data_IF_444944873718
#
_entry.id   IF_444944873718
#
_cell.length_a   1.000
_cell.length_b   1.000
_cell.length_c   1.000
_cell.angle_alpha   90.00
_cell.angle_beta   90.00
_cell.angle_gamma   90.00
#
_symmetry.space_group_name_H-M   'P 1'
#
loop_
_entity.id
_entity.type
_entity.pdbx_description
1 polymer ?
#
# COMPACT_ATOMS: atom_id res chain seq x y z
N UNK A 1 -56.50 49.56 -67.41
CA UNK A 1 -56.59 49.00 -65.76
C UNK A 1 -55.08 48.29 -65.25
N UNK A 2 -55.34 49.80 -63.96
CA UNK A 2 -54.46 48.93 -62.99
C UNK A 2 -53.23 48.24 -63.26
N UNK A 3 -52.04 48.55 -62.68
CA UNK A 3 -51.48 49.29 -61.32
C UNK A 3 -50.14 49.22 -61.02
N UNK A 4 -49.46 50.32 -60.38
CA UNK A 4 -48.58 50.66 -59.79
C UNK A 4 -47.50 49.02 -59.28
N UNK A 5 -45.89 49.74 -59.10
CA UNK A 5 -45.06 49.96 -57.90
C UNK A 5 -44.61 49.01 -57.02
N UNK A 6 -43.81 49.19 -56.67
CA UNK A 6 -42.64 48.47 -55.23
C UNK A 6 -42.23 47.12 -55.40
N UNK A 7 -41.15 47.50 -55.59
CA UNK A 7 -40.54 48.00 -54.17
C UNK A 7 -38.98 47.07 -54.08
N UNK A 8 -37.45 47.93 -54.01
CA UNK A 8 -37.50 47.81 -52.38
C UNK A 8 -36.10 46.41 -52.40
N UNK A 9 -34.76 46.85 -52.80
CA UNK A 9 -33.84 46.42 -51.46
C UNK A 9 -33.41 44.91 -51.63
N UNK A 10 -32.18 44.85 -51.37
CA UNK A 10 -30.81 44.57 -50.54
C UNK A 10 -31.04 43.46 -49.45
N UNK A 11 -30.51 42.63 -49.44
CA UNK A 11 -29.86 41.79 -48.44
C UNK A 11 -29.68 40.57 -48.65
N UNK A 12 -28.57 39.71 -48.37
CA UNK A 12 -27.02 40.00 -47.84
C UNK A 12 -26.24 38.66 -48.27
N UNK A 13 -25.15 38.92 -48.00
CA UNK A 13 -23.91 38.24 -47.86
C UNK A 13 -24.37 36.59 -46.71
N UNK A 14 -24.47 35.72 -48.15
CA UNK A 14 -24.43 34.02 -47.56
C UNK A 14 -23.21 33.82 -47.17
N UNK A 15 -22.15 34.30 -46.44
CA UNK A 15 -21.32 33.84 -45.33
C UNK A 15 -21.54 32.72 -44.99
N UNK A 16 -20.74 31.85 -44.77
CA UNK A 16 -20.54 31.11 -43.48
C UNK A 16 -21.55 30.24 -42.85
N UNK A 17 -22.07 29.11 -43.38
CA UNK A 17 -23.07 28.10 -43.09
C UNK A 17 -22.31 26.76 -42.52
N UNK A 18 -20.97 26.39 -42.31
CA UNK A 18 -20.20 25.18 -42.21
C UNK A 18 -19.04 25.42 -40.87
N UNK A 19 -19.05 26.47 -40.54
CA UNK A 19 -18.11 26.60 -39.22
C UNK A 19 -18.85 26.57 -37.94
N UNK A 20 -20.05 26.79 -37.41
CA UNK A 20 -20.91 26.32 -36.14
C UNK A 20 -20.67 25.13 -36.03
N UNK A 21 -20.99 23.80 -36.77
CA UNK A 21 -20.90 22.76 -36.18
C UNK A 21 -19.39 22.02 -36.15
N UNK A 22 -18.58 22.36 -36.53
CA UNK A 22 -16.89 22.43 -36.42
C UNK A 22 -16.73 22.97 -35.09
N UNK A 23 -17.01 23.73 -34.56
CA UNK A 23 -17.02 24.43 -33.35
C UNK A 23 -17.17 23.82 -32.42
N UNK A 24 -18.94 23.51 -32.56
CA UNK A 24 -19.59 22.52 -31.44
C UNK A 24 -18.75 21.34 -31.21
N UNK A 25 -18.44 20.53 -32.29
CA UNK A 25 -17.40 19.09 -32.12
C UNK A 25 -15.91 19.47 -31.54
N UNK A 26 -15.29 20.46 -31.61
CA UNK A 26 -14.15 21.15 -31.13
C UNK A 26 -14.41 21.16 -29.68
N UNK A 27 -15.62 22.21 -29.27
CA UNK A 27 -15.74 22.08 -28.12
C UNK A 27 -16.28 20.67 -27.08
N UNK A 28 -17.10 20.00 -27.85
CA UNK A 28 -17.42 18.97 -26.87
C UNK A 28 -16.21 17.76 -26.73
N UNK A 29 -14.95 17.87 -27.93
CA UNK A 29 -13.66 17.18 -27.73
C UNK A 29 -12.70 17.85 -26.54
N UNK A 30 -12.72 19.22 -26.44
CA UNK A 30 -12.05 19.71 -25.38
C UNK A 30 -12.32 19.43 -23.98
N UNK A 31 -14.14 19.48 -23.79
CA UNK A 31 -14.76 19.07 -22.18
C UNK A 31 -14.92 17.64 -22.29
N UNK A 32 -14.54 16.74 -22.78
CA UNK A 32 -14.44 15.02 -23.10
C UNK A 32 -12.87 15.20 -22.83
N UNK A 33 -12.30 15.87 -23.14
CA UNK A 33 -10.59 15.81 -22.93
C UNK A 33 -10.56 16.59 -21.47
N UNK A 34 -11.25 17.50 -21.75
CA UNK A 34 -11.15 18.44 -19.70
C UNK A 34 -12.00 17.32 -18.93
N UNK A 35 -13.12 16.86 -19.08
CA UNK A 35 -13.76 15.56 -17.91
C UNK A 35 -12.72 14.47 -17.42
N UNK A 36 -12.09 14.18 -18.54
CA UNK A 36 -11.49 12.83 -18.62
C UNK A 36 -10.13 13.30 -17.70
N UNK A 37 -9.68 14.31 -17.83
CA UNK A 37 -8.25 15.09 -17.48
C UNK A 37 -8.42 15.50 -15.61
N UNK A 38 -9.83 15.79 -15.70
CA UNK A 38 -10.22 15.86 -14.19
C UNK A 38 -10.24 14.27 -13.49
N UNK A 39 -11.23 14.00 -13.96
CA UNK A 39 -10.95 12.17 -13.35
C UNK A 39 -9.92 11.88 -13.54
N UNK A 40 -8.88 11.76 -14.24
CA UNK A 40 -7.35 11.19 -13.81
C UNK A 40 -6.76 12.18 -12.85
N UNK A 41 -7.08 13.39 -12.20
CA UNK A 41 -6.51 13.76 -11.17
C UNK A 41 -6.73 13.63 -10.28
N UNK A 42 -8.15 12.81 -9.92
CA UNK A 42 -9.11 12.59 -8.31
C UNK A 42 -8.04 11.63 -7.97
N UNK A 43 -8.33 11.10 -9.18
CA UNK A 43 -8.02 8.99 -9.43
C UNK A 43 -6.43 9.24 -8.63
N UNK A 44 -5.80 9.89 -9.77
CA UNK A 44 -4.16 10.06 -9.15
C UNK A 44 -3.69 10.17 -7.89
N UNK A 45 -4.73 11.13 -7.46
CA UNK A 45 -4.45 12.38 -5.83
C UNK A 45 -4.82 10.71 -4.94
N UNK A 46 -5.68 9.85 -5.04
CA UNK A 46 -6.60 8.90 -4.41
C UNK A 46 -5.34 7.82 -4.44
N UNK A 47 -4.98 8.10 -5.61
CA UNK A 47 -3.68 6.62 -5.51
C UNK A 47 -2.47 6.88 -4.60
N UNK A 48 -2.17 8.42 -4.92
CA UNK A 48 -0.92 9.04 -3.92
C UNK A 48 -1.39 8.89 -2.48
N UNK A 49 -2.54 9.00 -2.23
CA UNK A 49 -3.06 8.73 -0.43
C UNK A 49 -2.99 7.79 -0.06
N UNK A 50 -3.24 6.44 -0.71
CA UNK A 50 -3.71 5.00 -0.15
C UNK A 50 -2.27 4.44 -0.35
N UNK A 51 -1.39 4.83 -1.23
CA UNK A 51 0.30 4.53 -1.76
C UNK A 51 0.84 5.22 -0.20
N UNK A 52 0.88 6.51 0.28
CA UNK A 52 1.14 6.81 1.23
C UNK A 52 0.73 6.46 2.88
N UNK A 53 -0.68 5.98 3.20
CA UNK A 53 -0.90 5.25 3.85
C UNK A 53 -0.56 3.70 3.99
N UNK A 54 -0.63 3.04 2.99
CA UNK A 54 0.29 1.56 3.20
C UNK A 54 1.79 1.95 3.39
N UNK A 55 2.68 3.04 2.89
CA UNK A 55 4.05 3.41 3.29
C UNK A 55 4.03 3.53 4.86
N UNK A 56 2.87 4.45 5.16
CA UNK A 56 3.53 4.46 6.78
C UNK A 56 2.94 3.28 7.55
N UNK A 57 2.22 2.54 7.33
CA UNK A 57 1.55 1.14 7.73
C UNK A 57 3.01 0.13 7.55
N UNK A 58 3.94 0.20 6.81
CA UNK A 58 5.11 -0.66 6.40
C UNK A 58 6.03 0.15 7.54
N UNK A 59 6.24 1.35 7.13
CA UNK A 59 7.38 1.85 8.08
C UNK A 59 7.00 1.05 9.64
N UNK A 60 5.74 1.68 10.39
CA UNK A 60 5.02 1.49 11.67
C UNK A 60 5.36 -0.14 11.28
N UNK A 61 5.31 -1.31 10.60
CA UNK A 61 5.63 -2.90 10.76
C UNK A 61 6.91 -3.36 10.85
N UNK A 62 8.08 -2.09 9.85
CA UNK A 62 9.42 -2.53 10.32
C UNK A 62 9.95 -1.98 11.58
N UNK A 63 9.98 -0.95 11.92
CA UNK A 63 10.66 -0.07 13.05
C UNK A 63 9.82 -0.91 14.26
N UNK A 64 8.36 -0.62 14.42
CA UNK A 64 8.17 -1.19 15.75
C UNK A 64 7.32 -2.90 16.18
N UNK A 65 7.07 -3.32 15.54
CA UNK A 65 6.44 -4.68 15.17
C UNK A 65 7.37 -5.54 15.10
N UNK A 66 8.64 -5.72 14.05
CA UNK A 66 9.43 -6.78 13.71
C UNK A 66 10.54 -6.55 15.22
N UNK A 67 10.69 -5.61 15.36
CA UNK A 67 12.13 -5.66 16.59
C UNK A 67 11.45 -6.30 17.74
N UNK A 68 10.26 -5.94 18.11
CA UNK A 68 9.57 -6.29 19.25
C UNK A 68 9.32 -7.96 19.23
N UNK A 69 9.12 -8.43 18.00
CA UNK A 69 8.55 -9.60 17.70
C UNK A 69 10.26 -10.39 18.04
N UNK A 70 10.93 -10.05 17.28
CA UNK A 70 12.56 -10.42 17.81
C UNK A 70 12.97 -10.60 19.01
N UNK A 71 12.46 -9.59 19.83
CA UNK A 71 13.14 -9.77 21.31
C UNK A 71 11.98 -10.10 22.31
N UNK A 72 11.40 -10.70 21.61
CA UNK A 72 9.97 -11.87 22.43
C UNK A 72 10.86 -13.30 21.80
N UNK A 73 11.20 -13.78 20.91
CA UNK A 73 12.03 -14.86 20.53
C UNK A 73 13.19 -14.76 21.02
N UNK A 74 13.62 -14.08 21.37
CA UNK A 74 15.14 -14.29 22.28
C UNK A 74 14.90 -14.40 23.97
N UNK A 75 13.89 -13.40 24.15
CA UNK A 75 13.22 -13.47 25.49
C UNK A 75 12.92 -15.37 25.60
N UNK A 76 12.19 -15.64 24.89
CA UNK A 76 12.02 -17.47 24.94
C UNK A 76 12.84 -18.07 24.57
N UNK A 77 14.20 -18.11 24.26
CA UNK A 77 15.40 -18.69 24.29
C UNK A 77 16.08 -18.17 25.66
N UNK A 78 16.20 -17.12 25.93
CA UNK A 78 16.57 -17.32 27.28
C UNK A 78 16.24 -17.73 28.38
N UNK A 79 14.65 -17.94 28.50
CA UNK A 79 13.89 -18.98 29.07
C UNK A 79 14.02 -20.20 29.31
N UNK A 80 14.05 -20.67 27.86
CA UNK A 80 14.49 -22.08 27.51
C UNK A 80 16.15 -22.26 28.04
N UNK A 81 16.66 -21.74 27.79
CA UNK A 81 17.72 -22.00 28.70
C UNK A 81 17.89 -21.61 30.10
N UNK A 82 17.26 -21.15 30.92
CA UNK A 82 16.83 -21.08 32.06
C UNK A 82 16.21 -22.39 32.56
N UNK A 83 15.25 -22.79 32.35
CA UNK A 83 14.35 -24.07 32.34
C UNK A 83 15.61 -25.36 32.13
N UNK A 84 16.77 -25.27 31.11
CA UNK A 84 17.67 -26.26 31.23
C UNK A 84 18.97 -25.81 32.17
N UNK A 85 19.28 -25.22 33.15
CA UNK A 85 19.86 -24.68 34.23
C UNK A 85 19.10 -25.42 35.29
N UNK A 86 18.22 -24.97 35.49
CA UNK A 86 17.01 -25.81 36.54
C UNK A 86 16.99 -26.99 36.65
N UNK A 87 16.53 -27.59 35.38
CA UNK A 87 16.86 -29.10 35.52
C UNK A 87 17.90 -29.41 35.92
N UNK A 88 19.23 -29.12 34.88
CA UNK A 88 20.53 -29.61 35.24
C UNK A 88 20.83 -29.58 36.69
N UNK A 89 20.53 -28.44 37.70
CA UNK A 89 20.28 -28.16 38.97
C UNK A 89 19.57 -29.47 39.63
N UNK A 90 18.48 -29.55 39.42
CA UNK A 90 17.95 -30.73 40.01
C UNK A 90 17.92 -32.34 39.57
N UNK A 91 18.47 -32.36 38.86
CA UNK A 91 19.46 -33.53 38.65
C UNK A 91 21.11 -34.02 39.39
N UNK A 92 21.47 -32.74 40.21
CA UNK A 92 22.65 -33.18 41.00
C UNK A 92 21.75 -33.00 42.09
N UNK A 93 20.41 -32.55 42.61
CA UNK A 93 20.18 -32.26 44.09
C UNK A 93 19.42 -34.11 43.93
N UNK A 94 19.37 -35.05 44.68
CA UNK A 94 18.95 -36.13 44.97
C UNK A 94 18.22 -36.22 45.61
N UNK A 95 16.85 -35.75 44.99
CA UNK A 95 15.63 -35.27 45.62
C UNK A 95 14.72 -36.09 44.76
N UNK A 96 14.47 -37.02 46.02
CA UNK A 96 13.48 -38.28 45.72
C UNK A 96 12.11 -38.04 46.20
N UNK A 97 12.00 -36.76 46.91
CA UNK A 97 10.65 -36.10 47.37
C UNK A 97 9.25 -35.77 45.89
N UNK A 98 8.24 -36.51 46.31
CA UNK A 98 7.52 -36.44 45.04
C UNK A 98 7.03 -34.99 44.73
N UNK A 99 6.81 -34.41 45.42
CA UNK A 99 6.90 -32.58 45.02
C UNK A 99 7.31 -32.09 44.19
N UNK A 100 9.24 -32.97 44.39
CA UNK A 100 10.67 -32.55 43.21
C UNK A 100 10.28 -33.00 42.16
N UNK A 101 9.89 -34.02 42.51
CA UNK A 101 10.10 -34.63 40.72
C UNK A 101 8.78 -34.50 40.30
N UNK A 102 7.34 -33.81 40.35
CA UNK A 102 6.68 -33.43 39.84
C UNK A 102 6.85 -31.76 39.31
N UNK A 103 7.70 -31.45 39.88
CA UNK A 103 8.09 -30.06 39.48
C UNK A 103 8.99 -29.54 38.68
N UNK A 104 10.04 -31.13 38.55
CA UNK A 104 10.96 -31.28 37.21
C UNK A 104 10.21 -31.88 36.06
N UNK A 105 9.25 -32.62 36.27
CA UNK A 105 8.58 -32.95 35.09
C UNK A 105 7.69 -31.68 34.27
N UNK A 106 7.21 -30.94 35.35
CA UNK A 106 6.42 -29.33 35.20
C UNK A 106 7.70 -28.71 34.25
N UNK A 107 8.53 -28.18 34.45
CA UNK A 107 9.50 -27.66 34.42
C UNK A 107 9.83 -28.08 32.90
N UNK A 108 10.38 -29.61 32.60
CA UNK A 108 10.36 -29.94 31.31
C UNK A 108 9.40 -29.63 30.42
N UNK A 109 7.69 -29.95 30.78
CA UNK A 109 6.64 -30.00 29.84
C UNK A 109 6.81 -28.29 29.79
N UNK A 110 6.96 -27.45 30.65
CA UNK A 110 6.90 -26.38 30.31
C UNK A 110 8.17 -25.59 29.20
N UNK A 111 9.16 -25.99 29.50
CA UNK A 111 10.52 -25.70 28.32
C UNK A 111 10.28 -26.29 26.75
N UNK A 112 9.62 -27.48 26.71
CA UNK A 112 9.19 -28.08 25.54
C UNK A 112 7.72 -27.17 25.13
N UNK A 113 7.10 -26.64 25.38
CA UNK A 113 5.71 -26.27 25.06
C UNK A 113 6.62 -24.73 25.04
N UNK A 114 7.46 -24.11 25.38
CA UNK A 114 7.86 -22.59 25.23
C UNK A 114 8.77 -23.02 23.85
N UNK A 115 9.70 -24.64 23.58
CA UNK A 115 10.31 -24.58 22.52
C UNK A 115 9.61 -24.62 21.35
N UNK A 116 8.20 -24.97 21.15
CA UNK A 116 7.23 -25.54 20.06
C UNK A 116 7.04 -24.48 19.79
N UNK A 117 6.17 -23.32 20.67
CA UNK A 117 5.80 -22.02 20.60
C UNK A 117 7.10 -21.05 19.85
N UNK A 118 8.14 -21.53 20.06
CA UNK A 118 9.76 -20.69 19.62
C UNK A 118 9.67 -20.91 18.20
N UNK A 119 9.93 -22.51 18.12
CA UNK A 119 9.72 -22.92 16.61
C UNK A 119 8.60 -22.17 15.33
N UNK A 120 7.64 -21.83 16.11
CA UNK A 120 6.34 -21.61 15.47
C UNK A 120 6.38 -20.28 15.34
N UNK A 121 6.78 -19.39 16.19
CA UNK A 121 7.37 -18.19 16.04
C UNK A 121 8.26 -17.90 15.24
N UNK A 122 9.53 -18.80 14.61
CA UNK A 122 10.17 -18.18 14.15
C UNK A 122 10.06 -19.07 12.39
N UNK A 123 9.45 -19.92 12.68
CA UNK A 123 8.82 -19.99 10.57
C UNK A 123 7.93 -18.84 10.73
N UNK A 124 7.22 -18.67 11.17
CA UNK A 124 6.13 -17.26 10.60
C UNK A 124 7.01 -16.09 10.65
N UNK A 125 7.64 -15.95 11.24
CA UNK A 125 8.91 -14.69 11.27
C UNK A 125 9.60 -15.15 9.78
N UNK A 126 10.54 -15.93 9.31
CA UNK A 126 10.83 -16.58 7.87
C UNK A 126 9.63 -15.75 6.95
N UNK A 127 8.49 -16.80 7.18
CA UNK A 127 7.42 -16.00 5.85
C UNK A 127 7.08 -14.83 5.69
N UNK A 128 7.00 -13.90 7.10
CA UNK A 128 6.47 -12.69 7.09
C UNK A 128 7.53 -12.02 6.32
N UNK A 129 9.25 -12.44 6.79
CA UNK A 129 10.14 -11.60 6.91
C UNK A 129 10.81 -11.11 4.82
N UNK A 130 9.90 -12.60 4.06
CA UNK A 130 10.10 -12.61 2.70
C UNK A 130 8.66 -11.59 2.22
N UNK A 131 7.70 -11.94 2.98
CA UNK A 131 6.28 -11.20 2.40
C UNK A 131 6.79 -9.16 2.65
N UNK A 132 7.46 -8.90 3.66
CA UNK A 132 7.61 -8.04 3.85
C UNK A 132 9.02 -7.48 2.76
N UNK A 133 9.69 -8.10 2.19
CA UNK A 133 10.68 -8.01 1.19
C UNK A 133 9.75 -7.75 0.03
N UNK A 134 8.93 -8.36 -0.47
CA UNK A 134 7.98 -8.09 -1.66
C UNK A 134 7.02 -6.99 -1.36
N UNK A 135 6.23 -6.77 0.30
CA UNK A 135 5.49 -5.60 -0.10
C UNK A 135 6.30 -4.74 -0.50
N UNK A 136 8.22 -4.57 0.25
CA UNK A 136 8.92 -3.33 0.19
C UNK A 136 8.98 -2.80 -1.54
N UNK A 137 9.59 -4.45 -2.31
CA UNK A 137 9.64 -4.10 -3.39
C UNK A 137 8.31 -3.59 -4.52
N UNK A 138 6.97 -4.00 -4.25
CA UNK A 138 5.94 -3.08 -4.64
C UNK A 138 5.42 -1.82 -3.99
N UNK A 139 6.63 -1.36 -3.24
CA UNK A 139 6.03 -0.10 -2.53
C UNK A 139 7.02 0.92 -3.48
N UNK A 140 8.49 0.19 -3.85
CA UNK A 140 8.73 0.86 -4.99
C UNK A 140 8.81 1.42 -6.06
N UNK A 141 7.87 -0.24 -6.73
CA UNK A 141 7.59 0.13 -7.78
C UNK A 141 6.31 0.67 -8.43
N UNK A 142 5.67 1.51 -7.71
CA UNK A 142 4.80 2.22 -6.98
C UNK A 142 5.04 3.61 -7.24
N UNK A 143 5.94 3.59 -6.54
CA UNK A 143 6.75 4.88 -6.39
C UNK A 143 7.32 5.75 -7.35
N UNK A 144 8.19 4.43 -8.17
CA UNK A 144 8.39 4.67 -9.69
C UNK A 144 7.22 4.69 -10.71
N UNK A 145 6.09 4.35 -10.75
CA UNK A 145 5.03 4.81 -11.65
C UNK A 145 4.69 6.05 -11.40
N UNK A 146 3.77 5.94 -10.10
CA UNK A 146 4.14 7.25 -9.62
C UNK A 146 4.66 8.82 -10.08
N UNK A 147 5.85 8.30 -9.85
CA UNK A 147 6.95 9.61 -10.41
C UNK A 147 6.85 9.62 -12.06
N UNK A 148 6.44 8.44 -13.12
CA UNK A 148 6.29 8.63 -14.09
C UNK A 148 5.37 9.11 -14.68
N UNK A 149 4.14 9.03 -13.79
CA UNK A 149 2.77 9.51 -14.28
C UNK A 149 2.76 10.86 -13.67
N UNK A 150 3.63 11.76 -12.69
CA UNK A 150 3.73 12.80 -12.52
C UNK A 150 4.84 13.71 -13.47
N UNK A 151 5.65 12.74 -14.73
CA UNK A 151 6.79 13.17 -15.12
C UNK A 151 5.73 13.88 -16.61
N UNK A 152 4.80 12.75 -16.89
CA UNK A 152 3.78 12.64 -17.84
C UNK A 152 3.21 13.82 -17.85
N UNK A 153 2.23 13.96 -16.44
CA UNK A 153 1.39 15.53 -16.88
C UNK A 153 2.28 17.14 -16.70
N UNK A 154 3.26 16.93 -16.00
CA UNK A 154 4.33 18.11 -16.51
C UNK A 154 4.48 18.19 -17.91
N UNK A 155 4.84 17.48 -18.54
CA UNK A 155 5.07 17.44 -20.25
C UNK A 155 4.06 18.00 -21.02
N UNK A 156 2.65 16.96 -20.39
CA UNK A 156 1.68 17.74 -20.95
C UNK A 156 1.19 19.14 -20.63
N UNK A 157 1.23 19.45 -19.48
CA UNK A 157 1.12 21.04 -18.98
C UNK A 157 2.09 21.61 -19.73
N UNK A 158 3.67 20.95 -19.96
CA UNK A 158 4.42 22.31 -20.84
C UNK A 158 4.25 22.67 -22.33
N UNK A 159 3.66 21.61 -22.50
CA UNK A 159 3.45 21.62 -24.08
C UNK A 159 2.14 22.25 -24.93
N UNK A 160 1.37 22.73 -23.89
CA UNK A 160 -0.11 23.21 -24.06
C UNK A 160 -0.51 24.43 -23.96
N UNK A 161 0.77 25.22 -23.50
CA UNK A 161 0.96 26.86 -22.87
C UNK A 161 2.20 27.21 -23.85
#
# INVERSE_FOLDING_TARGET
>A
MMAAITGIRSGAAAGIRTTKGLFFFFTLLVLICFTSSLSQDDQLEEIKINHQKVKEKFAKMNNMVMPAFMASSDMMADNIQLFDRMIAIMKKVDGKDEDFLLLKRSLKELRALLKQNMDVVNDKMDAFSVELREQEQNINYTDSKLEVLKKQKQGFLQKTF
#
